data_IF_371334647772
#
_entry.id   IF_371334647772
#
_cell.length_a   1.000
_cell.length_b   1.000
_cell.length_c   1.000
_cell.angle_alpha   90.00
_cell.angle_beta   90.00
_cell.angle_gamma   90.00
#
_symmetry.space_group_name_H-M   'P 1'
#
loop_
_entity.id
_entity.type
_entity.pdbx_description
1 polymer ?
#
# COMPACT_ATOMS: atom_id res chain seq x y z
N UNK A 1 -33.11 -54.64 23.32
CA UNK A 1 -33.65 -54.76 24.76
C UNK A 1 -33.32 -53.01 25.11
N UNK A 2 -34.91 -52.81 24.71
CA UNK A 2 -35.55 -51.13 25.51
C UNK A 2 -34.91 -50.25 25.07
N UNK A 3 -35.65 -49.35 24.15
CA UNK A 3 -36.17 -48.11 24.19
C UNK A 3 -36.44 -47.75 25.51
N UNK A 4 -36.15 -46.09 26.12
CA UNK A 4 -37.49 -45.27 26.90
C UNK A 4 -36.95 -44.12 26.66
N UNK A 5 -37.89 -43.27 26.32
CA UNK A 5 -38.54 -42.37 25.60
C UNK A 5 -38.98 -41.54 26.94
N UNK A 6 -38.91 -40.18 27.41
CA UNK A 6 -39.74 -39.50 28.14
C UNK A 6 -40.29 -38.17 27.58
N UNK A 7 -41.92 -37.50 27.49
CA UNK A 7 -42.12 -36.38 27.40
C UNK A 7 -43.02 -36.14 28.19
N UNK A 8 -43.62 -35.25 28.07
CA UNK A 8 -44.19 -33.45 29.01
C UNK A 8 -45.53 -33.66 30.05
N UNK A 9 -45.73 -32.63 30.75
CA UNK A 9 -46.71 -32.38 31.21
C UNK A 9 -47.06 -30.85 31.23
N UNK A 10 -47.99 -30.38 30.48
CA UNK A 10 -49.00 -29.42 30.94
C UNK A 10 -48.88 -28.28 31.48
N UNK A 11 -49.15 -26.42 30.77
CA UNK A 11 -49.80 -25.30 31.80
C UNK A 11 -50.80 -25.75 32.31
N UNK A 12 -51.76 -24.43 32.96
CA UNK A 12 -52.59 -23.51 32.32
C UNK A 12 -52.56 -22.20 32.99
N UNK A 13 -52.97 -20.86 32.26
CA UNK A 13 -54.50 -20.73 31.84
C UNK A 13 -54.84 -19.41 31.37
N UNK A 14 -55.82 -19.07 30.57
CA UNK A 14 -55.78 -17.76 29.67
C UNK A 14 -57.39 -17.55 30.91
N UNK A 15 -58.33 -16.48 30.91
CA UNK A 15 -58.74 -15.79 29.41
C UNK A 15 -58.86 -13.96 29.75
N UNK A 16 -59.18 -13.05 28.51
CA UNK A 16 -60.35 -13.45 27.70
C UNK A 16 -60.45 -12.22 27.27
N UNK A 17 -60.71 -11.95 26.02
CA UNK A 17 -61.62 -11.10 24.95
C UNK A 17 -61.74 -9.77 25.61
N UNK A 18 -61.36 -8.74 24.68
CA UNK A 18 -62.56 -8.27 23.59
C UNK A 18 -62.28 -7.37 22.34
N UNK A 19 -62.83 -6.91 21.33
CA UNK A 19 -62.52 -6.73 20.20
C UNK A 19 -63.18 -5.26 19.93
N UNK A 20 -63.65 -4.87 18.70
CA UNK A 20 -62.85 -3.64 17.64
C UNK A 20 -63.11 -2.30 17.35
N UNK A 21 -63.00 -2.02 16.33
CA UNK A 21 -63.24 -0.79 15.86
C UNK A 21 -63.34 0.68 15.93
N UNK A 22 -63.07 2.00 15.72
CA UNK A 22 -63.69 2.40 14.18
C UNK A 22 -62.33 3.55 13.61
N UNK A 23 -62.34 4.03 12.49
CA UNK A 23 -61.82 4.82 11.62
C UNK A 23 -62.19 6.44 12.11
N UNK A 24 -61.13 7.33 12.07
CA UNK A 24 -61.21 8.82 12.80
C UNK A 24 -60.33 9.82 12.08
N UNK A 25 -60.47 10.61 10.73
CA UNK A 25 -59.67 11.68 10.65
C UNK A 25 -58.92 12.45 11.53
N UNK A 26 -57.39 12.04 10.17
CA UNK A 26 -56.87 13.71 9.30
C UNK A 26 -56.66 14.78 10.23
N UNK A 27 -55.37 14.77 10.38
CA UNK A 27 -54.58 16.40 10.42
C UNK A 27 -53.29 16.23 10.00
N UNK A 28 -52.96 17.59 9.93
CA UNK A 28 -51.87 18.04 8.36
C UNK A 28 -51.15 18.26 9.55
N UNK A 29 -49.98 17.26 9.66
CA UNK A 29 -48.30 17.55 10.08
C UNK A 29 -47.44 17.80 9.15
N UNK A 30 -46.91 18.82 8.70
CA UNK A 30 -45.54 18.76 7.39
C UNK A 30 -44.19 18.71 8.48
N UNK A 31 -43.98 17.90 8.41
CA UNK A 31 -42.84 17.06 8.63
C UNK A 31 -41.68 17.25 7.93
N UNK A 32 -41.19 18.43 7.73
CA UNK A 32 -39.73 18.60 6.67
C UNK A 32 -38.94 17.27 7.16
N UNK A 33 -39.14 16.66 5.86
CA UNK A 33 -38.02 15.35 5.81
C UNK A 33 -36.81 15.57 5.62
N UNK A 34 -35.81 16.06 6.49
CA UNK A 34 -34.26 15.94 6.54
C UNK A 34 -33.83 14.71 5.71
N UNK A 35 -32.93 14.73 4.77
CA UNK A 35 -32.26 13.90 3.76
C UNK A 35 -31.60 13.10 4.56
N UNK A 36 -31.72 11.80 4.92
CA UNK A 36 -30.93 11.07 5.62
C UNK A 36 -29.61 11.22 4.83
N UNK A 37 -28.55 11.79 5.43
CA UNK A 37 -27.03 11.37 5.03
C UNK A 37 -26.59 10.12 4.71
N UNK A 38 -26.82 9.98 3.75
CA UNK A 38 -26.07 8.71 2.60
C UNK A 38 -24.37 8.26 3.65
N UNK A 39 -24.44 7.31 4.18
CA UNK A 39 -22.96 6.69 4.77
C UNK A 39 -22.21 7.64 4.03
N UNK A 40 -21.23 8.62 4.34
CA UNK A 40 -20.03 8.74 3.36
C UNK A 40 -19.25 7.53 3.28
N UNK A 41 -19.10 7.09 1.93
CA UNK A 41 -17.78 6.06 1.73
C UNK A 41 -16.88 6.22 2.36
N UNK A 42 -16.64 5.29 2.91
CA UNK A 42 -15.41 5.45 3.62
C UNK A 42 -14.49 5.10 2.79
N UNK A 43 -13.38 6.66 2.35
CA UNK A 43 -12.75 6.86 1.42
C UNK A 43 -11.24 6.09 1.16
N UNK A 44 -11.44 5.43 0.06
CA UNK A 44 -10.75 4.51 -0.33
C UNK A 44 -9.38 3.55 0.57
N UNK A 45 -8.86 5.02 0.53
CA UNK A 45 -7.56 5.46 1.45
C UNK A 45 -7.80 4.15 3.20
N UNK A 46 -9.13 4.56 3.75
CA UNK A 46 -9.41 3.45 4.90
C UNK A 46 -9.27 2.37 4.60
N UNK A 47 -9.81 1.65 3.37
CA UNK A 47 -9.87 0.74 2.66
C UNK A 47 -8.54 0.00 2.72
N UNK A 48 -8.23 0.46 2.24
CA UNK A 48 -6.44 0.19 1.87
C UNK A 48 -5.54 0.59 3.14
N UNK A 49 -5.53 0.91 4.21
CA UNK A 49 -4.98 0.93 5.47
C UNK A 49 -5.49 -0.27 6.12
N UNK A 50 -6.80 -0.15 6.18
CA UNK A 50 -7.23 -1.72 6.59
C UNK A 50 -6.65 -2.78 6.50
N UNK A 51 -6.38 -3.11 4.91
CA UNK A 51 -6.05 -4.51 4.21
C UNK A 51 -4.01 -4.34 4.54
N UNK A 52 -3.66 -3.10 4.37
CA UNK A 52 -2.16 -3.21 4.47
C UNK A 52 -2.59 -3.10 6.12
N UNK A 53 -2.89 -3.28 6.88
CA UNK A 53 -2.94 -3.78 8.52
C UNK A 53 -2.84 -5.03 9.07
N UNK A 54 -4.00 -5.87 8.13
CA UNK A 54 -4.45 -6.85 7.91
C UNK A 54 -2.99 -7.90 7.44
N UNK A 55 -2.16 -7.47 6.33
CA UNK A 55 -1.65 -7.90 5.79
C UNK A 55 -0.22 -7.76 6.99
N UNK A 56 -0.36 -6.75 7.99
CA UNK A 56 1.03 -6.93 8.50
C UNK A 56 0.50 -7.80 9.65
N UNK A 57 -0.56 -8.04 10.13
CA UNK A 57 -0.96 -8.88 11.36
C UNK A 57 -0.37 -10.71 10.44
N UNK A 58 -0.99 -10.80 9.07
CA UNK A 58 -0.70 -11.75 8.86
C UNK A 58 1.11 -12.09 8.90
N UNK A 59 1.61 -11.02 8.27
CA UNK A 59 2.66 -11.25 8.14
C UNK A 59 3.75 -11.33 9.64
N UNK A 60 2.86 -10.92 10.61
CA UNK A 60 4.00 -11.27 12.09
C UNK A 60 3.29 -12.34 12.62
N UNK A 61 1.91 -13.09 12.43
CA UNK A 61 1.97 -14.32 12.95
C UNK A 61 2.67 -15.29 12.42
N UNK A 62 2.62 -15.10 10.87
CA UNK A 62 3.78 -16.21 10.02
C UNK A 62 5.26 -16.26 10.44
N UNK A 63 5.92 -14.97 10.64
CA UNK A 63 6.62 -15.24 11.38
C UNK A 63 7.23 -16.10 12.66
N UNK A 64 6.27 -15.36 13.58
CA UNK A 64 6.48 -16.21 14.72
C UNK A 64 5.74 -17.57 14.62
N UNK A 65 4.90 -17.97 13.96
CA UNK A 65 4.85 -19.52 13.58
C UNK A 65 6.15 -20.27 12.92
N UNK A 66 7.00 -19.09 11.80
CA UNK A 66 8.00 -20.05 11.36
C UNK A 66 9.05 -20.12 12.39
N UNK A 67 9.40 -19.15 13.30
CA UNK A 67 10.27 -19.02 13.86
C UNK A 67 10.32 -20.37 15.29
N UNK A 68 9.05 -20.45 15.96
CA UNK A 68 8.81 -21.14 17.04
C UNK A 68 8.99 -22.88 15.95
N UNK A 69 8.12 -23.18 14.76
CA UNK A 69 8.26 -23.78 14.58
C UNK A 69 9.19 -24.75 13.66
N UNK A 70 10.04 -23.81 13.09
CA UNK A 70 11.14 -24.25 11.92
C UNK A 70 12.67 -24.00 12.70
N UNK A 71 12.61 -22.60 12.83
CA UNK A 71 13.75 -22.10 13.15
C UNK A 71 14.09 -22.25 14.55
N UNK A 72 13.31 -22.98 15.18
CA UNK A 72 13.03 -23.67 16.65
C UNK A 72 13.57 -21.92 18.09
N UNK A 73 12.29 -21.17 17.53
CA UNK A 73 13.25 -19.90 18.42
C UNK A 73 14.50 -19.34 18.68
N UNK A 74 15.49 -19.52 17.47
CA UNK A 74 16.79 -18.70 17.93
C UNK A 74 16.21 -17.90 16.59
N UNK A 75 15.68 -17.18 15.52
CA UNK A 75 15.83 -15.57 15.57
C UNK A 75 14.51 -14.68 16.47
N UNK A 76 15.73 -13.66 16.43
CA UNK A 76 15.45 -12.79 17.80
C UNK A 76 14.22 -12.18 17.69
N UNK A 77 13.18 -12.37 19.18
CA UNK A 77 11.94 -12.16 19.01
C UNK A 77 11.66 -10.37 18.45
N UNK A 78 13.04 -9.59 18.98
CA UNK A 78 13.02 -8.33 18.31
C UNK A 78 12.80 -7.93 16.59
N UNK A 79 13.50 -8.99 16.24
CA UNK A 79 13.53 -8.86 14.66
C UNK A 79 11.88 -8.17 14.01
N UNK A 80 12.53 -6.68 13.65
CA UNK A 80 11.24 -5.81 13.00
C UNK A 80 11.00 -6.07 11.57
N UNK A 81 9.66 -6.68 11.34
CA UNK A 81 9.08 -6.67 9.85
C UNK A 81 8.63 -5.37 9.60
N UNK A 82 9.32 -4.63 8.81
CA UNK A 82 8.98 -2.76 8.62
C UNK A 82 8.43 -2.71 6.77
N UNK A 83 7.34 -3.01 6.74
CA UNK A 83 6.59 -2.65 5.37
C UNK A 83 7.30 -0.73 5.00
N UNK A 84 7.79 -1.20 3.56
CA UNK A 84 8.03 0.22 3.19
C UNK A 84 7.34 0.09 1.44
N UNK A 85 6.78 1.44 1.09
CA UNK A 85 6.70 1.99 0.06
C UNK A 85 7.44 2.37 -1.17
N UNK A 86 8.97 2.51 -0.49
CA UNK A 86 10.35 2.75 -1.26
C UNK A 86 10.89 1.74 -1.74
N UNK A 87 10.40 0.28 -1.00
CA UNK A 87 10.91 -0.57 -1.86
C UNK A 87 10.46 -1.17 -2.68
N UNK A 88 10.76 -1.07 -4.24
CA UNK A 88 10.44 -1.06 -5.29
C UNK A 88 10.73 -2.36 -6.64
N UNK A 89 12.11 -2.53 -6.00
CA UNK A 89 12.71 -3.41 -7.02
C UNK A 89 12.56 -5.27 -6.86
N UNK A 90 12.23 -5.18 -5.51
CA UNK A 90 12.46 -6.42 -4.82
C UNK A 90 11.18 -6.43 -3.51
N UNK A 91 10.72 -7.51 -3.64
CA UNK A 91 9.93 -7.71 -2.74
C UNK A 91 10.21 -7.92 -1.28
N UNK A 92 11.12 -8.39 -1.36
CA UNK A 92 11.85 -8.54 0.33
C UNK A 92 13.09 -7.78 0.24
N UNK A 93 13.58 -7.56 1.85
CA UNK A 93 15.02 -7.63 2.50
C UNK A 93 15.31 -8.17 4.04
N UNK A 94 16.07 -8.68 3.95
CA UNK A 94 16.32 -9.24 5.54
C UNK A 94 17.35 -8.17 5.82
N UNK A 95 17.66 -7.71 6.62
CA UNK A 95 18.87 -6.95 6.97
C UNK A 95 19.03 -7.70 8.67
N UNK A 96 20.98 -7.69 8.92
CA UNK A 96 21.35 -8.31 10.72
C UNK A 96 22.44 -7.03 10.31
N UNK A 97 22.66 -6.60 11.46
CA UNK A 97 24.03 -5.96 12.28
C UNK A 97 24.37 -6.15 13.52
N UNK A 98 25.73 -6.39 13.99
CA UNK A 98 25.99 -6.25 15.13
C UNK A 98 27.28 -5.41 15.30
N UNK A 99 26.82 -4.75 16.53
CA UNK A 99 27.00 -3.36 17.00
C UNK A 99 28.65 -3.70 17.35
N UNK A 100 29.94 -2.85 17.73
CA UNK A 100 30.91 -3.29 18.44
C UNK A 100 30.66 -4.01 19.91
N UNK A 101 29.61 -3.54 20.81
CA UNK A 101 29.19 -4.24 22.09
C UNK A 101 28.80 -5.35 21.88
N UNK A 102 28.62 -6.03 20.37
CA UNK A 102 28.19 -7.34 20.39
C UNK A 102 26.48 -7.35 20.24
N UNK A 103 25.85 -6.83 20.22
CA UNK A 103 24.26 -6.33 19.86
C UNK A 103 24.04 -6.36 19.00
N UNK A 104 23.06 -7.72 18.67
CA UNK A 104 23.07 -7.83 17.04
C UNK A 104 21.58 -7.65 17.08
N UNK A 105 20.92 -6.51 15.59
CA UNK A 105 19.69 -6.37 15.20
C UNK A 105 19.24 -6.66 13.96
N UNK A 106 18.21 -7.18 14.13
CA UNK A 106 17.61 -7.79 13.34
C UNK A 106 16.31 -7.14 12.50
N UNK A 107 16.12 -7.17 11.36
CA UNK A 107 14.66 -6.42 10.13
C UNK A 107 14.33 -7.11 8.98
N UNK A 108 12.92 -7.45 8.85
CA UNK A 108 12.71 -7.93 7.61
C UNK A 108 11.78 -6.44 6.96
N UNK A 109 12.68 -5.54 6.22
CA UNK A 109 11.98 -5.04 5.06
C UNK A 109 10.98 -5.46 4.15
N UNK A 110 9.75 -4.98 3.46
CA UNK A 110 8.67 -6.08 2.93
C UNK A 110 7.94 -4.35 2.15
N UNK A 111 7.81 -5.12 0.83
CA UNK A 111 7.56 -4.13 -0.10
C UNK A 111 5.73 -3.99 -0.16
N UNK A 112 5.14 -3.11 -0.20
CA UNK A 112 3.97 -2.58 0.53
C UNK A 112 3.43 -2.76 -1.01
N UNK A 113 3.64 -2.13 -2.04
CA UNK A 113 3.32 -2.31 -3.51
C UNK A 113 3.61 -3.25 -4.28
N UNK A 114 4.40 -4.73 -3.51
CA UNK A 114 4.53 -5.70 -4.14
C UNK A 114 3.37 -6.56 -3.47
N UNK A 115 3.84 -6.63 -2.74
CA UNK A 115 3.26 -7.77 -1.52
C UNK A 115 1.49 -7.42 -1.40
N UNK A 116 1.29 -7.81 -2.43
CA UNK A 116 -0.42 -7.61 -2.50
C UNK A 116 -1.21 -8.63 -2.03
N UNK A 117 -0.48 -9.74 -1.95
CA UNK A 117 -1.11 -10.96 -1.35
C UNK A 117 -0.74 -11.85 -0.20
N UNK A 118 -1.58 -12.57 0.28
CA UNK A 118 -0.55 -13.82 1.42
C UNK A 118 0.21 -14.75 1.05
N UNK A 119 -0.33 -14.92 -0.13
CA UNK A 119 1.01 -15.78 -1.17
C UNK A 119 2.39 -15.31 -1.29
N UNK A 120 2.27 -14.16 -2.22
CA UNK A 120 3.45 -13.43 -2.09
C UNK A 120 4.14 -12.93 -0.64
N UNK A 121 3.14 -12.66 0.07
CA UNK A 121 3.79 -12.63 1.97
C UNK A 121 4.62 -13.60 2.15
N UNK A 122 3.67 -14.82 2.48
CA UNK A 122 4.39 -16.37 2.81
C UNK A 122 5.46 -16.43 2.43
N UNK A 123 5.78 -16.74 0.69
CA UNK A 123 6.83 -16.65 -0.18
C UNK A 123 7.67 -15.92 0.44
N UNK A 124 7.76 -14.36 0.55
CA UNK A 124 8.92 -13.54 0.22
C UNK A 124 9.10 -13.51 2.05
N UNK A 125 8.67 -13.53 2.93
CA UNK A 125 8.75 -13.48 4.60
C UNK A 125 9.47 -14.64 4.91
N UNK A 126 8.85 -16.04 4.22
CA UNK A 126 9.83 -17.15 4.66
C UNK A 126 11.52 -16.66 3.83
N UNK A 127 11.48 -16.59 2.63
CA UNK A 127 12.77 -16.14 2.16
C UNK A 127 13.75 -15.19 3.07
N UNK A 128 13.37 -14.33 3.44
CA UNK A 128 14.26 -13.36 4.15
C UNK A 128 14.49 -14.01 5.56
N UNK A 129 13.30 -14.77 6.00
CA UNK A 129 13.71 -15.71 7.56
C UNK A 129 14.84 -16.99 7.33
N UNK A 130 14.98 -17.22 6.22
CA UNK A 130 15.80 -18.10 5.54
C UNK A 130 17.07 -17.63 5.51
N UNK A 131 17.29 -16.27 5.18
CA UNK A 131 18.43 -15.24 5.10
C UNK A 131 19.12 -14.72 6.67
N UNK A 132 18.31 -14.81 7.36
CA UNK A 132 18.17 -14.48 9.34
C UNK A 132 19.13 -15.29 9.72
N UNK A 133 18.31 -16.82 9.11
CA UNK A 133 18.75 -17.94 9.78
C UNK A 133 20.22 -18.45 9.53
N UNK A 134 20.65 -18.16 8.15
CA UNK A 134 21.66 -18.34 7.99
C UNK A 134 22.97 -16.96 8.68
N UNK A 135 22.82 -16.42 9.02
CA UNK A 135 23.43 -15.35 9.57
C UNK A 135 23.55 -15.37 11.09
N UNK A 136 22.28 -15.52 11.63
CA UNK A 136 22.00 -15.37 12.96
C UNK A 136 22.49 -17.15 13.59
N UNK A 137 21.82 -18.05 13.32
CA UNK A 137 21.91 -19.34 13.43
C UNK A 137 23.16 -20.15 13.31
N UNK A 138 23.57 -19.90 12.01
CA UNK A 138 24.72 -20.67 11.44
C UNK A 138 25.86 -19.55 11.29
N UNK A 139 25.53 -18.14 11.74
CA UNK A 139 26.78 -17.21 11.88
C UNK A 139 27.43 -17.39 10.69
N UNK A 140 26.55 -17.43 9.70
CA UNK A 140 27.33 -16.93 8.35
C UNK A 140 26.98 -16.22 7.54
N UNK A 141 26.98 -14.21 8.01
CA UNK A 141 27.03 -13.24 7.11
C UNK A 141 27.46 -13.43 5.92
N UNK A 142 27.82 -14.32 5.09
CA UNK A 142 28.29 -14.05 4.09
C UNK A 142 27.71 -14.85 3.01
N UNK A 143 26.89 -15.89 3.65
CA UNK A 143 25.85 -16.54 2.87
C UNK A 143 24.90 -15.95 2.48
N UNK A 144 24.87 -16.24 0.85
CA UNK A 144 23.70 -15.74 0.24
C UNK A 144 22.20 -16.62 -0.11
N UNK A 145 22.18 -17.12 -1.18
CA UNK A 145 21.46 -18.61 -1.39
C UNK A 145 22.37 -19.76 -1.60
N UNK A 146 23.38 -20.27 -1.24
CA UNK A 146 24.42 -21.43 -0.89
C UNK A 146 23.79 -22.13 -0.42
N UNK A 147 24.08 -23.23 0.39
CA UNK A 147 24.02 -24.52 0.51
C UNK A 147 23.27 -24.42 2.09
N UNK A 148 23.90 -23.65 2.90
CA UNK A 148 23.17 -22.92 4.01
C UNK A 148 21.50 -22.86 3.73
N UNK A 149 21.64 -21.74 3.09
CA UNK A 149 20.10 -21.01 2.87
C UNK A 149 19.41 -22.55 1.96
N UNK A 150 19.47 -22.96 1.29
CA UNK A 150 18.56 -23.81 0.55
C UNK A 150 18.41 -25.11 1.30
N UNK A 151 19.16 -25.45 2.34
CA UNK A 151 18.93 -26.24 3.60
C UNK A 151 17.08 -25.93 3.96
N UNK A 152 17.62 -24.62 4.70
CA UNK A 152 16.48 -23.72 5.63
C UNK A 152 15.40 -23.63 4.48
N UNK A 153 15.67 -23.22 3.24
CA UNK A 153 14.21 -23.04 2.27
C UNK A 153 13.77 -24.77 2.04
N UNK A 154 14.18 -25.67 2.30
CA UNK A 154 13.83 -26.44 1.77
C UNK A 154 13.77 -27.34 3.27
N UNK A 155 13.43 -27.03 4.34
CA UNK A 155 13.11 -27.38 5.66
C UNK A 155 11.68 -26.59 5.60
N UNK A 156 11.63 -25.38 5.42
CA UNK A 156 10.34 -24.85 4.99
C UNK A 156 9.27 -24.87 4.44
N UNK A 157 9.53 -25.67 3.07
CA UNK A 157 8.90 -26.00 2.08
C UNK A 157 8.34 -27.23 2.45
N UNK A 158 9.34 -28.08 3.35
CA UNK A 158 8.73 -29.73 3.37
C UNK A 158 7.78 -29.65 5.17
N UNK A 159 7.79 -28.27 5.96
CA UNK A 159 7.17 -27.92 7.09
C UNK A 159 5.79 -27.13 6.54
N UNK A 160 5.72 -26.58 5.43
CA UNK A 160 4.79 -26.15 5.29
C UNK A 160 4.56 -26.10 3.58
N UNK A 161 4.01 -26.32 3.17
CA UNK A 161 3.58 -26.97 1.62
C UNK A 161 2.96 -25.85 0.82
N UNK A 162 2.18 -25.00 1.86
CA UNK A 162 1.96 -23.69 1.18
C UNK A 162 2.91 -22.55 0.59
N UNK A 163 4.02 -23.06 1.45
CA UNK A 163 5.18 -22.02 0.74
C UNK A 163 5.82 -22.55 0.06
N UNK A 164 6.33 -22.01 -1.10
CA UNK A 164 7.13 -21.96 -1.74
C UNK A 164 8.62 -20.89 -2.33
N UNK A 165 9.86 -21.61 -1.98
CA UNK A 165 10.91 -20.29 -1.73
C UNK A 165 11.64 -20.88 -3.33
N UNK A 166 11.69 -19.56 -3.93
CA UNK A 166 12.70 -19.79 -4.83
C UNK A 166 14.05 -18.68 -4.16
N UNK A 167 15.34 -19.14 -5.19
CA UNK A 167 16.40 -17.96 -4.89
C UNK A 167 15.68 -16.42 -5.40
N UNK A 168 14.71 -16.07 -6.19
CA UNK A 168 14.20 -15.08 -6.54
C UNK A 168 13.52 -14.85 -6.69
N UNK A 169 12.69 -14.19 -6.00
CA UNK A 169 10.99 -13.41 -6.04
C UNK A 169 10.59 -13.31 -7.65
N UNK A 170 10.05 -14.53 -8.40
CA UNK A 170 9.54 -14.11 -9.68
C UNK A 170 8.53 -13.50 -9.95
N UNK A 171 7.86 -12.37 -8.87
CA UNK A 171 6.22 -12.10 -9.32
C UNK A 171 6.11 -11.07 -10.55
N UNK A 172 5.02 -11.50 -10.94
CA UNK A 172 4.59 -9.99 -12.08
C UNK A 172 4.20 -8.66 -11.32
N UNK A 173 4.93 -7.94 -11.14
CA UNK A 173 4.54 -6.59 -10.73
C UNK A 173 3.34 -5.82 -11.18
N UNK A 174 2.34 -5.53 -10.99
CA UNK A 174 1.28 -4.68 -11.83
C UNK A 174 1.49 -3.10 -11.87
N UNK A 175 2.03 -2.72 -12.54
CA UNK A 175 2.42 -1.39 -12.57
C UNK A 175 1.84 -0.05 -13.01
N UNK A 176 0.92 0.88 -12.01
CA UNK A 176 -0.33 1.49 -12.18
C UNK A 176 0.15 2.18 -13.34
N UNK A 177 1.50 2.68 -13.80
CA UNK A 177 1.65 3.55 -15.28
C UNK A 177 2.41 2.35 -15.99
N UNK A 178 2.43 2.29 -17.24
CA UNK A 178 3.31 1.76 -18.00
C UNK A 178 3.98 3.13 -19.01
N UNK A 179 5.14 2.59 -19.61
CA UNK A 179 5.32 3.23 -21.08
C UNK A 179 6.06 2.39 -21.96
N UNK A 180 5.67 2.58 -22.88
CA UNK A 180 6.78 2.05 -23.83
C UNK A 180 7.57 2.84 -24.88
N UNK A 181 8.58 1.72 -25.63
CA UNK A 181 9.25 2.59 -26.56
C UNK A 181 8.65 2.76 -27.53
N UNK A 182 8.61 4.09 -28.53
CA UNK A 182 8.34 3.48 -29.81
C UNK A 182 8.89 3.68 -30.75
N UNK A 183 10.31 2.89 -30.46
CA UNK A 183 11.23 2.61 -31.09
C UNK A 183 11.70 1.21 -31.05
N UNK A 184 11.78 0.10 -30.27
CA UNK A 184 12.22 -0.77 -29.71
C UNK A 184 11.30 -1.53 -28.78
N UNK A 185 10.15 -1.08 -28.80
CA UNK A 185 8.62 -1.51 -27.81
C UNK A 185 8.83 -2.03 -26.50
N UNK A 186 10.29 -1.84 -25.66
CA UNK A 186 10.68 -1.94 -24.35
C UNK A 186 9.51 -1.25 -23.63
N UNK A 187 8.80 -2.20 -22.57
CA UNK A 187 8.22 -1.40 -21.57
C UNK A 187 8.51 -1.36 -20.31
N UNK A 188 8.81 -0.33 -19.71
CA UNK A 188 8.77 0.45 -18.16
C UNK A 188 7.72 0.62 -17.31
N UNK A 189 7.78 0.20 -16.71
CA UNK A 189 6.56 0.07 -15.29
C UNK A 189 7.20 0.84 -14.29
N UNK A 190 6.36 2.00 -14.01
CA UNK A 190 6.23 2.82 -12.98
C UNK A 190 5.13 3.09 -11.76
N UNK A 191 5.49 3.13 -10.23
CA UNK A 191 4.55 3.03 -9.68
C UNK A 191 3.86 4.64 -9.37
N UNK A 192 4.61 5.69 -9.89
CA UNK A 192 3.91 6.90 -10.28
C UNK A 192 3.91 7.58 -11.90
N UNK A 193 3.84 8.98 -12.39
CA UNK A 193 4.22 9.12 -13.28
C UNK A 193 4.81 9.77 -13.56
N UNK A 194 6.53 9.65 -13.47
CA UNK A 194 7.71 10.10 -12.88
C UNK A 194 8.55 10.28 -14.56
N UNK A 195 8.18 9.39 -15.55
CA UNK A 195 8.58 9.79 -16.58
C UNK A 195 7.93 10.89 -17.11
N UNK A 196 8.91 11.53 -17.89
CA UNK A 196 8.52 12.91 -18.38
C UNK A 196 9.41 12.67 -20.18
N UNK A 197 8.42 12.65 -21.34
CA UNK A 197 8.92 11.75 -22.14
C UNK A 197 10.16 12.86 -22.73
N UNK A 198 9.48 14.23 -22.48
CA UNK A 198 10.52 15.31 -22.92
C UNK A 198 11.61 15.59 -22.57
N UNK A 199 12.03 14.75 -21.55
CA UNK A 199 13.30 14.89 -20.68
C UNK A 199 14.41 13.51 -20.93
N UNK A 200 13.53 12.26 -21.23
CA UNK A 200 13.81 11.43 -21.24
C UNK A 200 13.56 10.26 -22.36
N UNK A 201 15.12 9.46 -22.62
CA UNK A 201 14.69 8.80 -24.12
C UNK A 201 14.51 7.64 -23.40
N UNK A 202 14.70 6.39 -24.21
CA UNK A 202 14.13 4.88 -24.00
C UNK A 202 15.97 4.84 -23.44
N UNK A 203 16.32 3.88 -21.91
CA UNK A 203 17.27 3.93 -21.42
C UNK A 203 17.86 2.73 -22.11
N UNK A 204 16.73 1.79 -23.09
CA UNK A 204 17.36 0.39 -24.27
C UNK A 204 18.09 0.68 -25.12
N UNK A 205 17.51 1.22 -26.15
CA UNK A 205 18.31 2.14 -27.72
C UNK A 205 18.40 3.36 -27.44
N UNK A 206 18.68 4.41 -26.57
CA UNK A 206 18.75 5.86 -26.04
C UNK A 206 18.31 6.53 -27.07
N UNK A 207 17.22 6.64 -27.93
CA UNK A 207 16.97 7.38 -29.17
C UNK A 207 15.48 7.31 -28.94
N UNK A 208 14.91 6.55 -28.94
CA UNK A 208 13.10 5.96 -28.77
C UNK A 208 12.62 6.56 -27.94
N UNK A 209 11.29 7.53 -27.81
CA UNK A 209 10.45 8.43 -27.30
C UNK A 209 9.61 7.10 -26.37
N UNK A 210 9.26 7.69 -25.23
CA UNK A 210 8.52 7.09 -24.06
C UNK A 210 7.04 7.61 -24.41
N UNK A 211 6.06 6.44 -24.79
CA UNK A 211 4.51 6.77 -25.33
C UNK A 211 4.10 6.15 -23.65
N UNK A 212 2.90 6.64 -22.88
CA UNK A 212 2.12 6.19 -22.05
C UNK A 212 1.07 5.32 -22.35
N UNK A 213 1.20 4.26 -21.79
CA UNK A 213 0.10 2.63 -21.28
C UNK A 213 -1.20 3.02 -20.99
N UNK A 214 -0.71 4.70 -20.57
CA UNK A 214 -2.10 5.07 -19.98
C UNK A 214 -3.00 6.17 -19.54
N UNK A 215 -4.10 6.28 -19.21
CA UNK A 215 -5.00 8.01 -19.59
C UNK A 215 -4.45 8.53 -18.63
N UNK A 216 -3.59 9.80 -19.89
CA UNK A 216 -3.00 11.08 -19.59
C UNK A 216 -4.26 12.10 -19.69
N UNK A 217 -4.64 13.01 -18.75
CA UNK A 217 -5.35 13.96 -19.00
C UNK A 217 -4.37 15.45 -19.79
N UNK A 218 -4.61 15.61 -21.04
CA UNK A 218 -4.47 16.56 -20.96
C UNK A 218 -4.98 18.24 -19.69
N UNK A 219 -3.99 18.75 -19.75
CA UNK A 219 -4.79 20.10 -19.44
C UNK A 219 -4.44 20.98 -20.42
N UNK A 220 -6.09 21.48 -21.45
CA UNK A 220 -6.08 22.41 -21.92
C UNK A 220 -5.49 23.37 -22.09
N UNK A 221 -4.62 24.26 -22.47
CA UNK A 221 -4.03 25.07 -22.01
C UNK A 221 -5.65 26.29 -21.96
N UNK A 222 -5.39 26.93 -20.80
CA UNK A 222 -6.38 27.78 -20.32
C UNK A 222 -6.16 28.74 -21.15
N UNK A 223 -6.66 29.09 -22.20
CA UNK A 223 -6.92 30.41 -22.79
C UNK A 223 -6.65 31.69 -21.57
N UNK A 224 -6.11 33.11 -22.38
CA UNK A 224 -5.73 33.83 -21.42
C UNK A 224 -6.80 34.47 -21.04
N UNK A 225 -7.47 34.50 -19.90
CA UNK A 225 -8.70 35.63 -19.45
C UNK A 225 -7.77 37.02 -19.65
N UNK A 226 -8.81 37.96 -20.51
CA UNK A 226 -8.27 39.37 -20.94
C UNK A 226 -9.02 39.88 -19.15
N UNK A 227 -7.47 39.98 -18.94
CA UNK A 227 -7.43 40.64 -17.60
C UNK A 227 -7.77 42.40 -18.01
N UNK A 228 -8.92 42.90 -17.76
CA UNK A 228 -9.56 44.10 -17.96
C UNK A 228 -8.60 45.22 -17.77
N UNK A 229 -8.53 46.61 -19.01
CA UNK A 229 -7.40 47.53 -19.12
C UNK A 229 -8.41 48.14 -18.11
N UNK A 230 -7.73 48.16 -16.57
CA UNK A 230 -7.68 49.45 -15.96
C UNK A 230 -7.17 51.09 -16.59
N UNK A 231 -8.33 51.61 -17.14
CA UNK A 231 -7.96 53.39 -17.19
C UNK A 231 -7.10 54.23 -15.94
N UNK A 232 -6.28 54.28 -16.19
CA UNK A 232 -5.41 55.28 -15.22
C UNK A 232 -6.15 56.82 -15.57
N UNK A 233 -7.20 57.10 -14.50
CA UNK A 233 -7.69 58.39 -14.57
C UNK A 233 -5.95 59.47 -14.23
N UNK A 234 -5.90 60.23 -15.28
CA UNK A 234 -4.84 61.47 -15.07
C UNK A 234 -5.58 62.80 -14.75
N UNK A 235 -4.85 63.54 -13.53
CA UNK A 235 -5.22 64.69 -13.29
C UNK A 235 -4.22 65.28 -12.79
N UNK A 236 -3.90 66.63 -12.82
CA UNK A 236 -2.81 67.64 -13.60
C UNK A 236 -1.48 67.42 -12.52
N UNK A 237 -0.61 67.89 -13.55
CA UNK A 237 0.75 68.51 -12.94
C UNK A 237 0.66 70.31 -12.18
N UNK A 238 1.75 70.79 -11.60
CA UNK A 238 2.63 71.62 -11.73
C UNK A 238 3.58 71.84 -11.11
N UNK A 239 5.07 72.41 -10.87
CA UNK A 239 6.29 72.01 -11.80
C UNK A 239 7.27 72.73 -10.44
N UNK A 240 8.60 72.17 -10.53
CA UNK A 240 9.65 72.98 -10.20
C UNK A 240 10.68 72.10 -11.01
N UNK A 241 11.31 72.79 -11.74
CA UNK A 241 12.94 72.55 -11.96
C UNK A 241 13.63 71.49 -11.74
N UNK A 242 14.35 71.13 -12.88
CA UNK A 242 14.94 70.36 -13.52
C UNK A 242 16.80 71.42 -13.85
N UNK A 243 17.69 70.73 -14.16
CA UNK A 243 18.45 69.59 -14.24
C UNK A 243 19.68 69.72 -14.29
N UNK A 244 21.34 69.21 -14.72
CA UNK A 244 21.50 67.77 -14.28
C UNK A 244 23.08 67.40 -14.46
N UNK A 245 23.42 66.48 -14.09
CA UNK A 245 25.07 65.85 -14.64
C UNK A 245 25.55 65.27 -13.40
N UNK A 246 26.65 64.32 -13.10
CA UNK A 246 26.91 63.43 -14.57
C UNK A 246 27.20 61.88 -13.53
N UNK A 247 27.69 60.89 -14.52
CA UNK A 247 27.97 58.96 -14.37
C UNK A 247 29.30 59.20 -13.59
N UNK A 248 29.70 57.86 -13.09
CA UNK A 248 31.00 57.28 -13.12
C UNK A 248 30.23 56.15 -12.54
N UNK A 249 30.89 54.99 -13.23
CA UNK A 249 31.33 53.73 -12.95
C UNK A 249 32.35 53.42 -11.91
N UNK A 250 32.11 52.51 -10.71
CA UNK A 250 32.54 51.81 -10.14
C UNK A 250 32.10 51.09 -9.43
#
# INVERSE_FOLDING_TARGET
MTVVVTTPTRTPRLPSKVKPATIGARTKGRTKCTPAKTPRKTSGKAFALAEQAERATYAQSLFDELNRTIFAGHLPVETSLVWSKRLLTTAGRARWHRSKEGVQTTSIELATKILDSNERIRNTLSHEMCHLACWVINKDPKEGHGKIWKSWAAKVMRKRTDIDISTRHNYEISYPFEWECGNCAKTYGRFSKSIHPERVVCGACKTGMLHPLFTVRSRMATTPSKSGRRTIATSPRDPSSDPPRGVQWG
#
